data_IF_752694518619
#
_entry.id   IF_752694518619
#
_cell.length_a   1.000
_cell.length_b   1.000
_cell.length_c   1.000
_cell.angle_alpha   90.00
_cell.angle_beta   90.00
_cell.angle_gamma   90.00
#
_symmetry.space_group_name_H-M   'P 1'
#
loop_
_entity.id
_entity.type
_entity.pdbx_description
1 polymer ?
#
# COMPACT_ATOMS: atom_id res chain seq x y z
N UNK A 1 12.87 61.15 28.32
CA UNK A 1 11.45 60.10 28.27
C UNK A 1 11.58 59.20 26.73
N UNK A 2 12.03 59.43 25.73
CA UNK A 2 12.63 58.75 24.65
C UNK A 2 13.18 57.57 24.53
N UNK A 3 14.31 57.68 25.94
CA UNK A 3 15.01 56.06 25.67
C UNK A 3 14.03 54.79 26.32
N UNK A 4 12.88 55.28 27.51
CA UNK A 4 12.08 54.12 27.65
C UNK A 4 11.14 53.97 26.71
N UNK A 5 11.10 54.82 25.51
CA UNK A 5 9.98 54.29 24.55
C UNK A 5 10.50 53.25 23.79
N UNK A 6 11.99 53.71 23.38
CA UNK A 6 13.02 53.00 22.46
C UNK A 6 12.73 51.55 22.93
N UNK A 7 13.47 51.04 24.31
CA UNK A 7 13.37 49.73 24.94
C UNK A 7 12.39 48.99 24.95
N UNK A 8 11.15 49.87 25.26
CA UNK A 8 9.63 49.20 25.39
C UNK A 8 9.57 48.26 23.75
N UNK A 9 9.79 49.52 22.85
CA UNK A 9 9.14 49.03 21.64
C UNK A 9 10.26 47.94 21.19
N UNK A 10 11.59 47.93 21.78
CA UNK A 10 12.40 46.52 21.22
C UNK A 10 12.42 45.45 21.57
N UNK A 11 11.60 45.36 23.39
CA UNK A 11 11.10 44.50 23.91
C UNK A 11 9.77 43.85 23.45
N UNK A 12 8.96 44.56 22.75
CA UNK A 12 8.02 43.93 22.15
C UNK A 12 7.97 43.41 20.73
N UNK A 13 9.16 43.72 20.15
CA UNK A 13 9.32 43.64 18.53
C UNK A 13 10.00 41.71 19.08
N UNK A 14 10.92 41.58 20.24
CA UNK A 14 11.45 40.57 20.58
C UNK A 14 10.42 39.49 20.82
N UNK A 15 9.74 39.42 21.47
CA UNK A 15 8.53 38.83 21.75
C UNK A 15 7.49 38.43 20.92
N UNK A 16 7.37 38.99 19.83
CA UNK A 16 6.58 38.87 18.12
C UNK A 16 7.58 38.11 17.36
N UNK A 17 8.75 37.63 17.95
CA UNK A 17 9.74 36.57 17.27
C UNK A 17 9.55 35.24 17.39
N UNK A 18 9.37 35.14 18.90
CA UNK A 18 9.14 33.78 19.36
C UNK A 18 7.58 33.27 19.04
N UNK A 19 6.96 33.48 18.20
CA UNK A 19 5.72 33.37 18.03
C UNK A 19 5.48 32.29 16.63
N UNK A 20 6.49 32.10 16.07
CA UNK A 20 6.44 31.95 14.70
C UNK A 20 7.65 30.44 13.86
N UNK A 21 7.14 29.60 14.56
CA UNK A 21 7.21 27.96 13.95
C UNK A 21 6.52 27.23 14.78
N UNK A 22 4.97 27.33 14.31
CA UNK A 22 4.24 26.28 15.10
C UNK A 22 4.21 25.78 13.81
N UNK A 23 5.83 24.59 13.51
CA UNK A 23 5.79 24.03 12.40
C UNK A 23 5.10 22.35 13.54
N UNK A 24 4.26 22.47 13.85
CA UNK A 24 3.58 20.86 14.32
C UNK A 24 3.62 20.34 12.86
N UNK A 25 5.05 19.78 12.89
CA UNK A 25 4.88 18.60 12.11
C UNK A 25 3.72 17.41 12.80
N UNK A 26 2.34 17.26 12.51
CA UNK A 26 1.86 16.31 13.01
C UNK A 26 2.55 15.07 12.85
N UNK A 27 2.79 14.53 13.66
CA UNK A 27 3.80 12.97 13.97
C UNK A 27 2.40 12.31 13.83
N UNK A 28 1.67 12.02 12.71
CA UNK A 28 0.37 11.17 12.96
C UNK A 28 1.89 9.61 12.91
N UNK A 29 1.13 8.31 14.18
CA UNK A 29 1.56 7.58 14.36
C UNK A 29 1.05 6.35 13.60
N UNK A 30 0.46 6.81 12.72
CA UNK A 30 0.15 5.88 12.07
C UNK A 30 -0.42 6.59 9.92
N UNK A 31 0.22 5.71 9.17
CA UNK A 31 -0.19 6.43 7.81
C UNK A 31 -1.41 6.17 7.04
N UNK A 32 -2.40 6.27 7.58
CA UNK A 32 -3.57 5.90 6.93
C UNK A 32 -3.60 5.38 5.84
N UNK A 33 -4.15 3.86 5.24
CA UNK A 33 -4.04 3.75 3.89
C UNK A 33 -5.06 2.51 3.59
N UNK A 34 -5.21 1.99 2.39
CA UNK A 34 -6.02 0.75 1.89
C UNK A 34 -5.71 0.32 0.88
N UNK A 35 -5.71 -1.24 0.67
CA UNK A 35 -5.28 -1.89 -0.37
C UNK A 35 -6.56 -2.69 -1.45
N UNK A 36 -6.79 -2.13 -2.72
CA UNK A 36 -7.62 -2.25 -3.32
C UNK A 36 -7.41 -3.13 -4.75
N UNK A 37 -8.32 -3.79 -5.36
CA UNK A 37 -7.70 -4.61 -6.56
C UNK A 37 -9.39 -3.92 -7.63
N UNK A 38 -9.33 -4.11 -8.52
CA UNK A 38 -10.41 -4.06 -9.76
C UNK A 38 -11.12 -5.25 -9.67
N UNK A 39 -12.24 -5.22 -10.13
CA UNK A 39 -13.50 -6.35 -10.47
C UNK A 39 -12.11 -7.65 -11.40
N UNK A 40 -12.43 -8.58 -10.60
CA UNK A 40 -11.55 -9.87 -10.52
C UNK A 40 -12.78 -10.96 -11.27
N UNK A 41 -12.48 -12.03 -11.84
CA UNK A 41 -13.24 -12.89 -12.22
C UNK A 41 -13.78 -13.80 -10.91
N UNK A 42 -14.69 -14.58 -10.96
CA UNK A 42 -14.72 -15.48 -9.63
C UNK A 42 -14.59 -16.72 -9.69
N UNK A 43 -14.40 -17.15 -11.17
CA UNK A 43 -13.90 -18.53 -11.14
C UNK A 43 -12.43 -18.32 -11.96
N UNK A 44 -11.59 -19.72 -12.12
CA UNK A 44 -10.38 -19.87 -12.67
C UNK A 44 -10.11 -21.37 -12.70
N UNK A 45 -10.06 -21.04 -13.95
CA UNK A 45 -9.58 -22.84 -14.22
C UNK A 45 -8.07 -23.16 -13.71
N UNK A 46 -7.63 -24.54 -14.13
CA UNK A 46 -6.92 -25.33 -13.63
C UNK A 46 -5.80 -24.31 -14.74
N UNK A 47 -4.49 -24.21 -14.46
CA UNK A 47 -2.80 -23.60 -15.07
C UNK A 47 -3.72 -22.08 -15.71
N UNK A 48 -5.01 -21.69 -15.60
CA UNK A 48 -5.40 -20.09 -15.56
C UNK A 48 -4.18 -19.02 -15.08
N UNK A 49 -4.10 -18.03 -15.78
CA UNK A 49 -3.07 -16.73 -14.94
C UNK A 49 -4.74 -15.65 -14.92
N UNK A 50 -4.40 -14.60 -13.62
CA UNK A 50 -5.42 -13.62 -13.55
C UNK A 50 -4.24 -12.61 -13.36
N UNK A 51 -4.76 -11.58 -14.06
CA UNK A 51 -3.97 -10.37 -13.76
C UNK A 51 -4.50 -9.74 -12.84
N UNK A 52 -4.50 -9.07 -11.50
CA UNK A 52 -4.49 -8.49 -10.28
C UNK A 52 -4.11 -7.01 -10.31
N UNK A 53 -4.77 -6.05 -10.93
CA UNK A 53 -4.09 -4.86 -10.75
C UNK A 53 -4.44 -4.01 -9.27
N UNK A 54 -3.80 -3.65 -8.60
CA UNK A 54 -3.64 -3.67 -7.34
C UNK A 54 -3.76 -1.89 -7.52
N UNK A 55 -4.26 -1.31 -6.02
CA UNK A 55 -3.95 0.23 -5.74
C UNK A 55 -3.80 0.27 -4.22
N UNK A 56 -2.78 0.91 -3.45
CA UNK A 56 -2.52 1.17 -2.67
C UNK A 56 -3.17 2.43 -2.69
N UNK A 57 -3.95 2.89 -2.06
CA UNK A 57 -4.24 4.37 -1.30
C UNK A 57 -4.04 4.95 -0.25
N UNK A 58 -3.93 6.00 -0.51
CA UNK A 58 -2.76 6.80 0.80
C UNK A 58 -3.91 7.55 0.69
N UNK A 59 -3.56 7.94 2.29
CA UNK A 59 -4.99 9.21 2.87
C UNK A 59 -4.28 10.70 2.95
N UNK A 60 -2.71 9.98 2.51
CA UNK A 60 -1.87 11.97 2.11
C UNK A 60 -0.77 11.25 1.67
N UNK A 61 -0.17 12.41 1.44
CA UNK A 61 1.27 12.65 1.06
C UNK A 61 2.26 12.29 1.99
N UNK A 62 2.91 11.21 2.35
CA UNK A 62 4.02 11.27 3.42
C UNK A 62 5.56 10.97 2.73
N UNK A 63 6.19 11.79 2.54
CA UNK A 63 7.36 11.63 1.90
C UNK A 63 8.11 10.15 2.70
N UNK A 64 8.14 10.10 3.68
CA UNK A 64 8.93 9.30 4.70
C UNK A 64 8.15 8.00 4.16
N UNK A 65 6.85 7.83 4.15
CA UNK A 65 6.22 6.59 4.04
C UNK A 65 6.42 5.49 2.70
N UNK A 66 7.16 4.03 3.90
CA UNK A 66 7.35 2.78 3.12
C UNK A 66 6.55 1.64 3.23
N UNK A 67 6.35 0.99 2.20
CA UNK A 67 5.44 -0.24 2.63
C UNK A 67 6.19 -1.81 1.84
N UNK A 68 5.43 -2.22 2.76
CA UNK A 68 6.01 -3.97 2.01
C UNK A 68 4.81 -4.36 1.45
N UNK A 69 4.65 -5.46 0.77
CA UNK A 69 3.67 -6.27 0.27
C UNK A 69 4.17 -7.43 0.69
N UNK A 70 3.34 -8.42 0.68
CA UNK A 70 2.94 -10.17 0.37
C UNK A 70 2.19 -10.65 0.47
N UNK A 71 1.92 -11.83 -0.18
CA UNK A 71 0.36 -12.63 -0.20
C UNK A 71 0.83 -14.03 0.90
N UNK A 72 -0.24 -14.53 1.08
CA UNK A 72 -0.67 -15.73 1.39
C UNK A 72 -1.34 -16.63 0.42
N UNK A 73 -1.19 -17.65 0.34
CA UNK A 73 -2.19 -18.65 0.04
C UNK A 73 -2.97 -19.86 1.26
N UNK A 74 -4.01 -19.26 1.38
CA UNK A 74 -4.91 -19.67 2.27
C UNK A 74 -5.12 -21.23 1.55
N UNK A 75 -6.40 -20.94 0.29
CA UNK A 75 -6.83 -22.68 0.11
C UNK A 75 -6.15 -22.51 -1.42
N UNK A 76 -6.10 -23.56 -2.29
CA UNK A 76 -5.67 -24.40 -3.35
C UNK A 76 -4.13 -23.95 -3.23
N UNK A 77 -3.32 -24.32 -4.78
CA UNK A 77 -2.15 -23.84 -5.07
C UNK A 77 -2.24 -23.22 -5.86
N UNK A 78 -0.82 -22.30 -5.72
CA UNK A 78 -0.77 -21.01 -6.95
C UNK A 78 0.39 -20.49 -6.99
N UNK A 79 0.74 -19.57 -7.73
CA UNK A 79 2.31 -18.63 -7.95
C UNK A 79 1.65 -17.27 -7.96
N UNK A 80 2.50 -16.24 -7.13
CA UNK A 80 2.47 -14.61 -7.77
C UNK A 80 3.55 -14.49 -8.32
N UNK A 81 3.36 -13.55 -8.98
CA UNK A 81 4.81 -12.71 -9.48
C UNK A 81 4.45 -11.25 -9.94
N UNK A 82 5.12 -10.40 -10.65
CA UNK A 82 5.23 -9.42 -11.16
C UNK A 82 5.45 -9.28 -12.76
N UNK A 83 5.46 -8.45 -13.49
CA UNK A 83 5.50 -7.82 -14.59
C UNK A 83 6.68 -8.36 -15.65
N UNK A 84 7.91 -8.82 -15.07
CA UNK A 84 8.87 -9.90 -14.99
C UNK A 84 8.94 -11.25 -14.73
N UNK A 85 8.10 -11.82 -14.55
CA UNK A 85 7.94 -12.91 -13.77
C UNK A 85 8.84 -12.96 -12.78
N UNK A 86 9.02 -12.22 -11.81
CA UNK A 86 9.74 -12.14 -10.31
C UNK A 86 8.32 -12.66 -9.50
N UNK A 87 8.84 -14.04 -8.82
CA UNK A 87 7.62 -14.46 -7.92
C UNK A 87 8.48 -13.97 -6.85
N UNK A 88 6.93 -13.61 -5.88
CA UNK A 88 6.50 -13.58 -4.54
C UNK A 88 7.05 -14.70 -4.22
N UNK A 89 7.08 -15.07 -2.85
CA UNK A 89 7.47 -15.93 -1.93
C UNK A 89 5.95 -16.29 -0.76
N UNK A 90 5.34 -16.96 -0.68
CA UNK A 90 4.21 -17.43 0.00
C UNK A 90 4.66 -17.04 1.47
N UNK A 91 3.49 -15.77 2.44
CA UNK A 91 4.23 -15.56 3.58
C UNK A 91 5.67 -14.76 3.81
N UNK A 92 6.12 -14.17 2.88
CA UNK A 92 7.38 -13.20 2.77
C UNK A 92 6.87 -12.26 2.51
N UNK A 93 6.86 -10.99 3.00
CA UNK A 93 7.00 -9.76 3.05
C UNK A 93 8.42 -8.96 1.58
N UNK A 94 8.10 -7.98 0.77
CA UNK A 94 9.38 -7.07 0.46
C UNK A 94 8.78 -5.97 -0.07
N UNK A 95 9.71 -5.07 -0.34
CA UNK A 95 9.55 -3.84 -0.23
C UNK A 95 8.91 -3.26 -2.03
N UNK A 96 7.59 -3.02 -1.17
CA UNK A 96 6.52 -2.82 -2.54
C UNK A 96 7.26 -1.81 -3.54
N UNK A 97 8.10 -1.08 -3.34
CA UNK A 97 9.02 -0.47 -4.29
C UNK A 97 9.97 -1.69 -5.32
N UNK A 98 9.90 -2.77 -4.49
CA UNK A 98 10.59 -3.64 -5.33
C UNK A 98 9.88 -4.09 -6.98
N UNK A 99 8.78 -3.77 -6.81
CA UNK A 99 7.55 -4.38 -7.39
C UNK A 99 7.68 -3.89 -9.01
N UNK A 100 7.91 -4.63 -10.00
CA UNK A 100 7.88 -4.04 -11.57
C UNK A 100 6.79 -3.57 -11.91
N UNK A 101 6.88 -2.77 -12.37
CA UNK A 101 5.72 -1.57 -12.99
C UNK A 101 5.03 -0.88 -11.85
N UNK A 102 5.31 -0.94 -10.60
CA UNK A 102 4.64 0.39 -9.59
C UNK A 102 4.74 1.62 -10.05
N UNK A 103 3.73 2.34 -10.48
CA UNK A 103 3.23 3.62 -10.44
C UNK A 103 2.71 4.14 -9.38
N UNK A 104 4.24 5.19 -9.09
CA UNK A 104 3.93 5.90 -7.94
C UNK A 104 4.15 7.61 -8.06
N UNK A 105 3.27 7.93 -9.55
CA UNK A 105 3.30 9.74 -10.00
C UNK A 105 2.73 9.84 -9.36
N UNK A 106 0.97 9.52 -9.09
CA UNK A 106 0.26 9.88 -7.75
C UNK A 106 0.72 9.47 -6.52
N UNK A 107 1.21 10.80 -5.41
CA UNK A 107 1.50 10.41 -3.94
C UNK A 107 0.63 9.42 -3.57
N UNK A 108 -0.47 9.85 -3.48
CA UNK A 108 -1.44 9.37 -2.72
C UNK A 108 -2.40 7.99 -3.60
N UNK A 109 -1.92 7.66 -4.83
CA UNK A 109 -2.87 6.32 -5.29
C UNK A 109 -1.59 5.74 -6.22
N UNK A 110 -0.90 4.76 -5.49
CA UNK A 110 0.23 3.84 -6.15
C UNK A 110 -0.35 2.47 -6.71
N UNK A 111 0.16 2.41 -7.93
CA UNK A 111 -0.88 1.51 -8.71
C UNK A 111 0.45 0.24 -9.56
N UNK A 112 0.30 -1.23 -9.07
CA UNK A 112 0.92 -2.13 -9.37
C UNK A 112 0.01 -3.00 -10.14
N UNK A 113 0.63 -4.16 -10.72
CA UNK A 113 -0.15 -5.80 -11.36
C UNK A 113 0.88 -6.90 -10.68
N UNK A 114 0.01 -8.00 -10.13
CA UNK A 114 0.51 -8.99 -9.95
C UNK A 114 -0.33 -9.61 -10.00
N UNK A 115 0.55 -11.09 -11.07
CA UNK A 115 -0.50 -12.13 -11.76
C UNK A 115 -0.26 -12.99 -10.92
N UNK A 116 -1.75 -13.77 -10.35
CA UNK A 116 -1.93 -14.94 -9.71
C UNK A 116 -2.13 -16.17 -11.08
N UNK A 117 -0.98 -16.83 -11.17
CA UNK A 117 -1.10 -18.50 -11.75
C UNK A 117 -1.91 -19.53 -10.84
N UNK A 118 -2.87 -19.90 -11.05
CA UNK A 118 -3.68 -21.24 -10.37
C UNK A 118 -3.07 -22.62 -10.53
N UNK A 119 -2.33 -23.38 -10.24
CA UNK A 119 -1.36 -24.65 -10.15
C UNK A 119 -2.29 -25.47 -9.41
N UNK A 120 -4.08 -25.60 -9.11
CA UNK A 120 -4.82 -26.86 -8.83
C UNK A 120 -6.51 -26.32 -9.47
N UNK A 121 -6.93 -27.56 -9.30
CA UNK A 121 -8.14 -28.18 -9.77
C UNK A 121 -9.29 -27.53 -8.12
N UNK A 122 -8.77 -27.23 -7.39
CA UNK A 122 -9.35 -26.77 -6.19
C UNK A 122 -9.85 -24.94 -5.82
N UNK A 123 -10.87 -24.87 -5.57
CA UNK A 123 -10.68 -23.68 -4.89
C UNK A 123 -9.43 -23.06 -4.50
N UNK A 124 -9.66 -21.46 -4.93
CA UNK A 124 -7.92 -20.73 -4.46
C UNK A 124 -8.43 -19.77 -3.49
N UNK A 125 -8.04 -19.40 -2.64
CA UNK A 125 -8.14 -18.09 -1.42
C UNK A 125 -6.57 -17.84 -1.32
N UNK A 126 -6.30 -16.42 -1.73
CA UNK A 126 -5.10 -15.60 -1.69
C UNK A 126 -5.68 -14.05 -1.04
N UNK A 127 -4.46 -13.83 0.28
CA UNK A 127 -4.54 -12.90 0.63
C UNK A 127 -3.16 -12.21 0.32
N UNK A 128 -3.95 -10.26 -0.08
CA UNK A 128 -2.35 -9.85 -0.19
C UNK A 128 -2.69 -9.15 0.99
N UNK A 129 -1.26 -9.09 1.88
CA UNK A 129 -1.23 -8.31 2.89
C UNK A 129 -0.17 -7.21 2.73
N UNK A 130 -0.45 -5.77 2.78
CA UNK A 130 0.54 -4.60 3.06
C UNK A 130 0.66 -4.22 4.45
N UNK A 131 2.04 -3.86 4.12
CA UNK A 131 2.33 -2.75 5.89
C UNK A 131 3.50 -2.04 5.45
N UNK A 132 2.79 -1.29 6.81
CA UNK A 132 3.49 0.22 6.35
C UNK A 132 5.03 0.11 7.32
N UNK A 133 5.54 1.31 7.70
CA UNK A 133 7.12 1.24 7.79
C UNK A 133 6.30 1.58 9.55
N UNK A 134 5.39 1.84 10.16
CA UNK A 134 4.97 1.53 11.45
C UNK A 134 4.35 0.32 12.05
N UNK A 135 4.41 -0.39 11.55
CA UNK A 135 3.38 -1.66 11.23
C UNK A 135 1.86 -1.48 10.96
N UNK A 136 1.60 -0.67 10.69
CA UNK A 136 0.14 -0.78 10.07
C UNK A 136 -0.38 -1.15 9.09
N UNK A 137 -1.15 -2.50 9.12
CA UNK A 137 -1.59 -3.55 8.36
C UNK A 137 -2.46 -3.58 7.40
N UNK A 138 -3.22 -3.89 6.09
CA UNK A 138 -3.56 -3.84 5.65
C UNK A 138 -4.17 -4.82 4.66
N UNK A 139 -5.35 -5.62 4.45
CA UNK A 139 -5.49 -7.29 3.76
C UNK A 139 -6.85 -6.59 2.72
N UNK A 140 -6.36 -7.63 1.49
CA UNK A 140 -6.94 -8.26 0.57
C UNK A 140 -7.20 -9.20 0.10
N UNK A 141 -8.70 -9.97 0.01
CA UNK A 141 -8.39 -11.06 0.40
C UNK A 141 -9.29 -11.40 -0.93
N UNK A 142 -8.94 -12.59 -1.74
CA UNK A 142 -9.02 -12.75 -3.35
C UNK A 142 -9.61 -14.16 -3.13
N UNK A 143 -10.92 -14.33 -3.72
CA UNK A 143 -11.47 -16.01 -3.89
C UNK A 143 -11.76 -16.31 -5.57
N UNK A 144 -11.76 -17.58 -6.12
CA UNK A 144 -11.69 -18.18 -6.98
C UNK A 144 -12.37 -19.68 -6.67
N UNK A 145 -13.37 -19.69 -7.12
CA UNK A 145 -13.87 -20.55 -7.43
C UNK A 145 -13.45 -21.54 -8.04
N UNK A 146 -13.32 -23.05 -8.43
CA UNK A 146 -12.89 -23.68 -9.74
C UNK A 146 -13.76 -23.73 -10.88
N UNK A 147 -13.65 -23.77 -11.95
CA UNK A 147 -14.32 -23.82 -13.13
C UNK A 147 -14.52 -25.58 -12.82
N UNK A 148 -15.68 -25.97 -12.51
CA UNK A 148 -16.31 -26.92 -12.75
C UNK A 148 -16.66 -26.99 -14.76
N UNK A 149 -16.13 -28.16 -15.23
CA UNK A 149 -16.73 -28.62 -16.27
C UNK A 149 -18.25 -28.90 -16.21
N UNK A 150 -19.01 -28.20 -16.65
CA UNK A 150 -20.33 -28.50 -16.80
C UNK A 150 -20.84 -29.26 -17.53
N UNK A 151 -20.34 -30.88 -17.68
CA UNK A 151 -20.47 -31.78 -18.58
C UNK A 151 -22.08 -31.55 -20.01
N UNK A 152 -21.46 -31.08 -21.13
CA UNK A 152 -22.54 -30.67 -22.01
C UNK A 152 -23.01 -32.27 -22.78
#
# INVERSE_FOLDING_TARGET
MKIKLIASSIMLTLLCLLGSCDDKLEVRQAYDFSLTSWYLQKTISPDETVEIRLTLNRSGNYEEARYQIGYIQMEGSGEVYDKKNVRLVNREMQPLDSIVGLDSSDPCRQVFTLFYHNGSSKNAEIKFVAVDNFGQERDLDISFATETESEQ
#
